data_IF_847960554913
#
_entry.id   IF_847960554913
#
_cell.length_a   1.000
_cell.length_b   1.000
_cell.length_c   1.000
_cell.angle_alpha   90.00
_cell.angle_beta   90.00
_cell.angle_gamma   90.00
#
_symmetry.space_group_name_H-M   'P 1'
#
loop_
_entity.id
_entity.type
_entity.pdbx_description
1 polymer ?
#
# COMPACT_ATOMS: atom_id res chain seq x y z
N UNK A 1 31.07 24.04 36.86
CA UNK A 1 30.62 22.81 35.96
C UNK A 1 29.18 22.45 35.93
N UNK A 2 27.95 23.35 37.09
CA UNK A 2 26.79 23.65 37.11
C UNK A 2 26.31 23.68 35.81
N UNK A 3 26.96 25.27 35.54
CA UNK A 3 26.06 25.71 34.20
C UNK A 3 26.70 24.77 32.79
N UNK A 4 27.37 24.04 32.69
CA UNK A 4 27.64 23.28 31.38
C UNK A 4 26.52 21.97 31.49
N UNK A 5 26.12 21.72 33.03
CA UNK A 5 25.22 20.46 33.19
C UNK A 5 23.49 21.07 32.88
N UNK A 6 23.74 21.87 33.19
CA UNK A 6 22.44 22.62 32.64
C UNK A 6 22.19 22.65 31.34
N UNK A 7 22.93 23.34 30.50
CA UNK A 7 22.94 23.50 29.18
C UNK A 7 23.04 21.82 28.56
N UNK A 8 23.38 20.32 29.34
CA UNK A 8 23.33 19.20 28.86
C UNK A 8 22.19 19.23 28.92
N UNK A 9 21.51 19.21 29.76
CA UNK A 9 19.78 18.69 30.38
C UNK A 9 18.77 19.92 29.44
N UNK A 10 19.17 20.89 28.79
CA UNK A 10 18.32 21.82 28.09
C UNK A 10 18.56 20.91 26.62
N UNK A 11 19.93 20.98 26.06
CA UNK A 11 19.86 19.94 24.91
C UNK A 11 19.41 18.40 24.83
N UNK A 12 19.64 17.74 25.77
CA UNK A 12 19.20 16.46 26.06
C UNK A 12 17.32 16.41 26.20
N UNK A 13 16.57 17.70 26.90
CA UNK A 13 15.31 18.06 27.00
C UNK A 13 14.72 18.26 25.47
N UNK A 14 15.45 19.02 24.82
CA UNK A 14 14.82 19.27 23.47
C UNK A 14 14.89 18.75 22.58
N UNK A 15 15.67 17.41 22.34
CA UNK A 15 15.90 16.15 21.67
C UNK A 15 14.72 15.14 21.70
N UNK A 16 13.94 15.17 23.20
CA UNK A 16 12.89 14.15 23.30
C UNK A 16 11.70 14.38 22.43
N UNK A 17 11.96 14.35 20.93
CA UNK A 17 11.21 14.77 20.12
C UNK A 17 10.87 12.83 20.02
N UNK A 18 9.50 12.55 20.38
CA UNK A 18 9.02 11.22 20.78
C UNK A 18 8.81 10.71 19.03
N UNK A 19 9.65 9.97 18.40
CA UNK A 19 9.53 9.46 17.14
C UNK A 19 8.31 8.49 17.49
N UNK A 20 7.25 9.01 16.68
CA UNK A 20 5.55 8.35 16.71
C UNK A 20 6.11 8.02 15.59
N UNK A 21 6.01 6.07 15.46
CA UNK A 21 6.08 5.89 14.36
C UNK A 21 4.43 5.18 14.43
N UNK A 22 3.65 5.98 12.75
CA UNK A 22 2.28 4.92 13.00
C UNK A 22 2.26 4.07 12.17
N UNK A 23 1.85 2.62 12.97
CA UNK A 23 1.95 1.31 12.61
C UNK A 23 0.59 1.16 12.50
N UNK A 24 -0.20 0.82 10.89
CA UNK A 24 -1.29 0.56 10.06
C UNK A 24 -1.49 -0.42 10.59
N UNK A 25 -2.32 -1.59 10.21
CA UNK A 25 -2.52 -3.12 9.71
C UNK A 25 -4.02 -2.93 8.72
N UNK A 26 -4.16 -3.90 7.88
CA UNK A 26 -5.42 -3.98 6.77
C UNK A 26 -5.33 -5.56 7.06
N UNK A 27 -6.99 -5.75 6.40
CA UNK A 27 -6.79 -7.28 6.49
C UNK A 27 -8.04 -6.62 5.82
N UNK A 28 -7.45 -7.92 4.15
CA UNK A 28 -8.32 -7.38 2.78
C UNK A 28 -8.97 -8.87 2.49
N UNK A 29 -9.68 -9.18 2.52
CA UNK A 29 -10.66 -10.08 1.19
C UNK A 29 -11.27 -10.15 -0.21
N UNK A 30 -11.24 -10.94 -0.84
CA UNK A 30 -11.89 -10.53 -2.23
C UNK A 30 -11.81 -12.15 -2.57
N UNK A 31 -11.87 -11.96 -4.10
CA UNK A 31 -11.98 -13.25 -4.95
C UNK A 31 -11.85 -12.17 -6.33
N UNK A 32 -10.89 -13.11 -7.32
CA UNK A 32 -10.64 -12.53 -7.94
C UNK A 32 -10.94 -13.55 -9.46
N UNK A 33 -11.75 -13.13 -10.55
CA UNK A 33 -12.04 -14.20 -11.21
C UNK A 33 -11.79 -13.90 -13.02
N UNK A 34 -11.94 -14.74 -13.62
CA UNK A 34 -11.25 -14.93 -15.03
C UNK A 34 -12.18 -15.90 -15.77
N UNK A 35 -13.32 -14.77 -16.63
CA UNK A 35 -14.52 -15.83 -16.78
C UNK A 35 -14.22 -16.20 -18.10
N UNK A 36 -13.08 -16.29 -18.90
CA UNK A 36 -12.49 -16.97 -19.78
C UNK A 36 -11.89 -18.04 -19.32
N UNK A 37 -11.65 -18.36 -19.11
CA UNK A 37 -10.34 -19.62 -18.19
C UNK A 37 -10.17 -19.45 -16.77
N UNK A 38 -11.39 -19.84 -16.16
CA UNK A 38 -11.68 -20.45 -15.12
C UNK A 38 -10.09 -20.79 -14.20
N UNK A 39 -9.14 -21.87 -14.75
CA UNK A 39 -8.02 -22.04 -14.21
C UNK A 39 -7.35 -20.96 -14.12
N UNK A 40 -7.24 -19.98 -14.40
CA UNK A 40 -6.10 -18.61 -14.51
C UNK A 40 -6.65 -18.20 -12.90
N UNK A 41 -7.80 -18.25 -12.15
CA UNK A 41 -8.33 -17.82 -10.90
C UNK A 41 -7.04 -18.96 -9.77
N UNK A 42 -6.44 -19.58 -10.01
CA UNK A 42 -5.32 -20.09 -9.23
C UNK A 42 -4.29 -18.96 -9.49
N UNK A 43 -3.41 -19.00 -7.99
CA UNK A 43 -2.01 -18.14 -7.90
C UNK A 43 -1.83 -17.00 -8.27
N UNK A 44 -3.12 -16.41 -8.79
CA UNK A 44 -2.65 -14.83 -8.79
C UNK A 44 -2.41 -13.79 -7.69
N UNK A 45 -1.46 -13.13 -8.07
CA UNK A 45 -0.76 -12.55 -6.75
C UNK A 45 -1.34 -11.01 -6.58
N UNK A 46 -1.61 -10.96 -5.56
CA UNK A 46 -2.45 -10.12 -4.78
C UNK A 46 -1.34 -8.82 -3.67
N UNK A 47 -0.92 -7.94 -4.06
CA UNK A 47 -0.07 -7.12 -3.07
C UNK A 47 -1.07 -5.66 -2.90
N UNK A 48 -0.71 -5.67 -1.07
CA UNK A 48 -1.28 -4.40 -0.62
C UNK A 48 -0.06 -3.52 -0.08
N UNK A 49 -0.08 -2.36 -0.75
CA UNK A 49 0.77 -1.30 -1.05
C UNK A 49 0.77 -0.19 0.12
N UNK A 50 1.69 0.57 0.53
CA UNK A 50 1.26 2.32 1.03
C UNK A 50 1.88 2.62 0.31
N UNK A 51 1.00 4.13 -0.19
CA UNK A 51 1.57 5.26 -1.21
C UNK A 51 2.15 5.92 -0.44
N UNK A 52 4.06 6.15 -0.64
CA UNK A 52 4.59 6.90 -0.23
C UNK A 52 4.62 8.51 -1.43
N UNK A 53 4.60 9.71 -0.59
CA UNK A 53 4.71 10.96 -0.82
C UNK A 53 4.90 11.64 -2.34
N UNK A 54 4.18 12.40 -2.90
CA UNK A 54 3.33 12.69 -4.65
C UNK A 54 4.65 13.10 -5.01
N UNK A 55 4.57 12.82 -6.12
CA UNK A 55 5.91 13.45 -7.24
C UNK A 55 6.74 12.92 -6.89
N UNK A 56 8.27 14.31 -6.82
CA UNK A 56 9.61 14.28 -6.60
C UNK A 56 9.98 13.32 -5.37
N UNK A 57 9.35 13.35 -4.38
CA UNK A 57 9.14 12.91 -3.11
C UNK A 57 9.16 11.35 -3.06
N UNK A 58 8.07 10.77 -4.11
CA UNK A 58 8.18 9.26 -3.97
C UNK A 58 9.92 8.44 -4.19
N UNK A 59 10.87 9.67 -5.25
CA UNK A 59 12.25 8.93 -5.34
C UNK A 59 12.99 8.49 -4.06
N UNK A 60 12.53 9.62 -2.75
CA UNK A 60 13.06 9.54 -1.76
C UNK A 60 12.49 8.25 -0.88
N UNK A 61 11.10 8.36 -0.91
CA UNK A 61 10.00 7.77 -0.21
C UNK A 61 9.59 6.80 -1.26
N UNK A 62 9.94 5.56 -1.75
CA UNK A 62 8.87 4.70 -2.34
C UNK A 62 7.82 4.05 -2.12
N UNK A 63 6.68 3.73 -2.79
CA UNK A 63 5.73 3.09 -2.03
C UNK A 63 6.17 1.49 -1.23
N UNK A 64 5.85 1.70 -0.19
CA UNK A 64 6.39 0.29 0.83
C UNK A 64 5.66 -0.49 0.74
N UNK A 65 5.78 -2.04 0.44
CA UNK A 65 4.78 -3.52 0.53
C UNK A 65 4.38 -3.86 1.70
N UNK A 66 3.00 -3.45 2.32
CA UNK A 66 2.52 -4.34 3.80
C UNK A 66 2.16 -5.58 3.51
N UNK A 67 2.10 -5.78 2.30
CA UNK A 67 1.70 -7.55 2.47
C UNK A 67 1.70 -8.05 1.04
N UNK A 68 1.50 -9.53 1.10
CA UNK A 68 1.50 -10.26 -0.24
C UNK A 68 0.80 -11.57 0.36
N UNK A 69 -0.09 -11.86 -0.72
CA UNK A 69 -1.32 -13.44 -0.88
C UNK A 69 -1.10 -13.90 -1.94
N UNK A 70 -1.72 -15.06 -2.19
CA UNK A 70 -2.06 -15.94 -3.48
C UNK A 70 -3.50 -15.62 -3.83
N UNK A 71 -4.16 -16.06 -4.83
CA UNK A 71 -5.53 -16.71 -4.51
C UNK A 71 -5.87 -18.43 -4.72
N UNK A 72 -6.71 -18.96 -4.35
CA UNK A 72 -6.76 -19.98 -4.53
C UNK A 72 -7.57 -21.09 -5.52
N UNK A 73 -7.87 -22.25 -5.63
CA UNK A 73 -8.63 -22.51 -6.82
C UNK A 73 -9.90 -22.15 -7.37
N UNK A 74 -10.88 -21.41 -6.28
CA UNK A 74 -12.31 -20.82 -6.71
C UNK A 74 -11.52 -19.21 -7.05
N UNK A 75 -10.58 -18.90 -6.84
CA UNK A 75 -9.85 -17.42 -7.00
C UNK A 75 -9.95 -16.55 -5.47
N UNK A 76 -10.33 -17.16 -4.42
CA UNK A 76 -10.51 -16.36 -3.33
C UNK A 76 -9.16 -16.43 -2.62
N UNK A 77 -8.68 -15.13 -2.22
CA UNK A 77 -8.17 -14.61 -1.07
C UNK A 77 -8.35 -14.50 -0.13
N UNK A 78 -7.36 -13.86 0.98
CA UNK A 78 -7.13 -13.39 2.63
C UNK A 78 -5.68 -13.03 2.40
N UNK A 79 -5.78 -11.59 2.76
CA UNK A 79 -4.28 -10.55 3.28
C UNK A 79 -4.46 -9.78 4.60
N UNK A 80 -3.13 -10.15 5.06
CA UNK A 80 -2.86 -8.96 6.60
C UNK A 80 -1.53 -8.43 6.06
N UNK A 81 -1.84 -7.62 6.28
CA UNK A 81 -0.50 -6.36 5.94
C UNK A 81 -0.36 -5.46 6.95
N UNK A 82 1.03 -4.45 7.22
CA UNK A 82 1.17 -3.31 8.21
C UNK A 82 1.86 -2.74 7.18
N UNK A 83 1.50 -1.19 7.07
CA UNK A 83 2.81 -0.05 6.70
C UNK A 83 3.28 0.43 8.33
N UNK A 84 4.20 0.78 8.33
CA UNK A 84 5.00 1.49 9.19
C UNK A 84 5.05 3.18 8.70
N UNK A 85 4.13 3.85 9.10
CA UNK A 85 4.52 5.37 8.52
C UNK A 85 5.00 5.71 9.63
N UNK A 86 6.17 6.94 9.23
CA UNK A 86 7.55 7.53 9.80
C UNK A 86 6.91 9.32 10.08
N UNK A 87 6.50 9.56 10.77
CA UNK A 87 5.90 11.43 11.16
C UNK A 87 7.02 11.98 10.72
N UNK A 88 7.44 12.50 9.24
CA UNK A 88 8.27 13.21 9.24
C UNK A 88 8.02 14.50 9.51
N UNK A 89 6.78 15.18 9.44
CA UNK A 89 6.75 16.59 9.73
C UNK A 89 6.10 16.37 11.45
N UNK A 90 6.86 16.73 12.03
CA UNK A 90 6.50 16.83 13.72
C UNK A 90 5.62 16.96 14.02
N UNK A 91 4.57 16.52 14.14
CA UNK A 91 2.87 16.87 14.71
C UNK A 91 1.67 16.63 13.64
N UNK A 92 2.28 15.85 12.89
CA UNK A 92 1.16 15.71 11.86
C UNK A 92 1.70 14.10 11.10
N UNK A 93 0.34 13.27 11.55
CA UNK A 93 0.52 11.92 11.30
C UNK A 93 0.38 11.74 9.97
N UNK A 94 1.66 10.61 9.33
CA UNK A 94 1.52 10.18 8.49
C UNK A 94 0.95 8.55 8.82
N UNK A 95 -0.77 8.64 8.11
CA UNK A 95 -1.11 6.89 8.15
C UNK A 95 -1.03 6.67 6.81
N UNK A 96 -1.08 5.35 6.78
CA UNK A 96 -0.92 4.40 5.71
C UNK A 96 -1.85 5.02 4.44
N UNK A 97 -1.49 4.87 3.08
CA UNK A 97 -2.19 5.34 1.86
C UNK A 97 -2.71 3.54 1.04
N UNK A 98 -3.20 2.97 1.65
CA UNK A 98 -3.24 2.20 1.00
C UNK A 98 -3.67 1.48 -0.22
N UNK A 99 -3.22 0.74 -1.08
CA UNK A 99 -3.54 0.24 -2.26
C UNK A 99 -3.18 -1.12 -2.51
N UNK A 100 -4.19 -1.98 -3.57
CA UNK A 100 -4.08 -2.74 -3.76
C UNK A 100 -3.49 -3.19 -5.50
N UNK A 101 -2.00 -4.39 -5.89
CA UNK A 101 -1.78 -4.19 -6.44
C UNK A 101 -2.08 -5.84 -7.13
N UNK A 102 -2.66 -5.71 -8.54
CA UNK A 102 -2.99 -7.30 -8.67
C UNK A 102 -2.12 -7.95 -9.84
N UNK A 103 -1.50 -8.92 -9.80
CA UNK A 103 -0.52 -9.75 -10.97
C UNK A 103 -1.57 -11.03 -11.32
N UNK A 104 -1.67 -10.58 -12.25
CA UNK A 104 -2.46 -11.89 -13.54
C UNK A 104 -2.12 -13.08 -14.71
N UNK A 105 -2.55 -13.90 -14.88
CA UNK A 105 -2.25 -14.20 -16.35
C UNK A 105 -3.08 -14.80 -17.18
N UNK A 106 -4.46 -14.18 -16.76
CA UNK A 106 -5.73 -14.37 -16.95
C UNK A 106 -6.04 -13.65 -18.81
N UNK A 107 -5.63 -12.83 -19.39
CA UNK A 107 -5.36 -12.15 -20.79
C UNK A 107 -4.31 -12.56 -21.59
N UNK A 108 -3.08 -12.34 -20.98
CA UNK A 108 -1.81 -13.10 -21.67
C UNK A 108 -1.08 -14.03 -21.13
N UNK A 109 0.15 -14.73 -21.19
CA UNK A 109 0.70 -15.84 -20.39
C UNK A 109 2.11 -14.99 -19.98
N UNK A 110 2.00 -13.61 -20.58
CA UNK A 110 3.50 -12.48 -20.16
C UNK A 110 3.00 -11.85 -18.42
N UNK A 111 1.43 -12.30 -18.34
CA UNK A 111 1.45 -11.70 -16.89
C UNK A 111 0.65 -9.91 -17.50
N UNK A 112 -0.07 -9.57 -16.68
CA UNK A 112 -0.45 -8.39 -16.25
C UNK A 112 -0.70 -8.18 -14.99
N UNK A 113 -0.28 -6.53 -14.69
CA UNK A 113 -0.44 -5.97 -13.46
C UNK A 113 -1.31 -4.75 -13.62
N UNK A 114 -2.22 -4.59 -12.47
CA UNK A 114 -3.57 -3.12 -12.47
C UNK A 114 -3.29 -3.14 -11.17
N UNK A 115 -4.17 -1.74 -10.91
CA UNK A 115 -4.00 -1.28 -9.16
C UNK A 115 -5.61 -0.77 -9.22
N UNK A 116 -6.45 -0.77 -7.54
CA UNK A 116 -7.32 -0.67 -7.25
C UNK A 116 -7.04 0.78 -6.81
N UNK A 117 -7.94 1.32 -6.26
CA UNK A 117 -7.90 2.71 -5.69
C UNK A 117 -7.42 2.54 -4.34
N UNK A 118 -6.98 3.85 -3.71
CA UNK A 118 -6.89 3.39 -2.75
C UNK A 118 -7.82 3.46 -1.51
N UNK A 119 -7.93 2.68 -0.26
CA UNK A 119 -8.45 2.69 0.56
C UNK A 119 -8.22 2.93 1.90
N UNK A 120 -9.71 2.80 3.42
CA UNK A 120 -9.11 3.34 4.45
C UNK A 120 -9.79 2.94 5.46
N UNK A 121 -9.64 1.43 5.14
CA UNK A 121 -9.82 0.24 5.78
C UNK A 121 -9.32 -0.30 6.70
N UNK A 122 -8.88 -0.13 7.92
CA UNK A 122 -7.60 -0.48 8.91
C UNK A 122 -8.39 -1.70 9.96
N UNK A 123 -7.61 -2.34 10.29
CA UNK A 123 -8.03 -3.47 11.63
C UNK A 123 -8.71 -2.40 12.72
N UNK A 124 -9.90 -2.55 13.53
CA UNK A 124 -10.27 -4.33 13.56
C UNK A 124 -11.54 -4.63 12.35
N UNK A 125 -11.27 -3.71 11.45
CA UNK A 125 -12.43 -3.84 10.10
C UNK A 125 -11.73 -4.47 9.34
N UNK A 126 -12.40 -5.27 8.31
CA UNK A 126 -11.88 -6.12 7.37
C UNK A 126 -12.46 -5.59 5.46
N UNK A 127 -11.92 -5.14 5.05
CA UNK A 127 -11.58 -4.57 3.40
C UNK A 127 -12.02 -5.76 2.90
N UNK A 128 -13.70 -5.80 2.52
CA UNK A 128 -14.04 -6.53 1.24
C UNK A 128 -13.64 -5.77 -0.12
N UNK A 129 -13.08 -6.73 -1.05
CA UNK A 129 -13.20 -6.01 -2.20
C UNK A 129 -13.98 -6.42 -2.92
N UNK A 130 -14.67 -7.82 -2.98
CA UNK A 130 -16.01 -8.50 -3.16
C UNK A 130 -14.77 -9.10 -4.43
N UNK A 131 -15.73 -9.48 -6.05
CA UNK A 131 -14.93 -9.63 -6.85
C UNK A 131 -14.74 -9.17 -8.04
N UNK A 132 -12.83 -9.34 -8.39
CA UNK A 132 -12.63 -8.29 -9.37
C UNK A 132 -12.51 -9.05 -10.72
N UNK A 133 -12.85 -9.00 -11.55
CA UNK A 133 -12.88 -9.15 -12.86
C UNK A 133 -11.91 -9.24 -13.78
N UNK A 134 -10.97 -10.48 -14.08
CA UNK A 134 -9.63 -10.61 -14.67
C UNK A 134 -9.63 -10.39 -15.93
N UNK A 135 -10.74 -10.54 -16.86
CA UNK A 135 -10.60 -9.97 -18.25
C UNK A 135 -11.03 -8.89 -18.90
N UNK A 136 -11.60 -8.01 -17.73
CA UNK A 136 -11.55 -6.79 -18.93
C UNK A 136 -11.21 -5.57 -18.70
N UNK A 137 -10.61 -4.96 -19.77
CA UNK A 137 -9.20 -4.18 -20.24
C UNK A 137 -9.56 -2.85 -19.29
N UNK A 138 -10.37 -2.60 -18.74
CA UNK A 138 -10.78 -1.66 -17.42
C UNK A 138 -10.84 -1.73 -16.38
N UNK A 139 -9.61 -1.53 -15.51
CA UNK A 139 -9.44 -1.14 -14.26
C UNK A 139 -8.49 -0.40 -13.91
N UNK A 140 -8.04 1.14 -14.04
CA UNK A 140 -7.14 1.96 -13.31
C UNK A 140 -7.14 3.12 -14.09
N UNK A 141 -8.04 4.28 -13.75
CA UNK A 141 -7.33 5.83 -13.59
C UNK A 141 -6.86 6.20 -12.82
N UNK A 142 -5.47 6.84 -13.12
CA UNK A 142 -5.19 7.41 -13.82
C UNK A 142 -3.49 7.29 -14.30
N UNK A 143 -3.09 7.04 -15.00
CA UNK A 143 -1.72 7.15 -15.90
C UNK A 143 -1.75 8.57 -15.59
N UNK A 144 -0.77 9.11 -14.76
CA UNK A 144 -0.49 10.41 -15.39
C UNK A 144 0.14 11.05 -16.62
N UNK A 145 -0.90 11.64 -17.42
CA UNK A 145 -0.80 12.75 -18.66
C UNK A 145 0.68 12.98 -18.76
N UNK A 146 1.66 12.52 -19.54
CA UNK A 146 2.99 13.52 -19.73
C UNK A 146 2.76 14.35 -21.02
N UNK A 147 2.68 15.72 -20.06
CA UNK A 147 2.79 16.81 -20.18
C UNK A 147 3.39 16.65 -21.17
N UNK A 148 3.55 16.59 -22.61
CA UNK A 148 4.97 17.53 -23.39
C UNK A 148 4.33 18.36 -23.93
N UNK A 149 5.27 19.82 -23.31
CA UNK A 149 5.09 21.48 -24.19
C UNK A 149 6.53 21.29 -24.62
N UNK A 150 6.02 21.99 -25.50
CA UNK A 150 6.81 22.29 -26.57
C UNK A 150 8.10 23.20 -26.72
#
# INVERSE_FOLDING_TARGET
MTEKLAIFFVILGVNLNLVLAGRECVWVLGKVECQKDATKNLNVEIRVWDRDGPGPIQLIDPDDLMGVTFSNEDGRFQLDGCGDDFDWIPGVKNSPEPYIEIRHYCNNDKGETFQLPEFSTFVPSTYDIGTVILDKETRGTKTTTKIEDE
#
